data_IF_507286719663
#
_entry.id   IF_507286719663
#
_cell.length_a   1.000
_cell.length_b   1.000
_cell.length_c   1.000
_cell.angle_alpha   90.00
_cell.angle_beta   90.00
_cell.angle_gamma   90.00
#
_symmetry.space_group_name_H-M   'P 1'
#
loop_
_entity.id
_entity.type
_entity.pdbx_description
1 polymer ?
#
# COMPACT_ATOMS: atom_id res chain seq x y z
N UNK A 1 4.17 -8.85 -9.47
CA UNK A 1 3.50 -7.94 -7.94
C UNK A 1 4.76 -6.93 -7.62
N UNK A 2 3.76 -5.68 -7.78
CA UNK A 2 4.66 -4.77 -7.09
C UNK A 2 4.81 -4.69 -5.56
N UNK A 3 6.07 -4.69 -4.93
CA UNK A 3 6.43 -4.57 -3.77
C UNK A 3 5.60 -3.16 -3.08
N UNK A 4 5.01 -2.83 -2.10
CA UNK A 4 4.74 -1.21 -1.24
C UNK A 4 5.91 -0.25 -1.53
N UNK A 5 6.87 -0.70 -2.06
CA UNK A 5 8.35 0.29 -1.81
C UNK A 5 8.45 0.64 -3.58
N UNK A 6 8.31 -0.33 -4.16
CA UNK A 6 8.69 -0.48 -5.50
C UNK A 6 6.94 0.66 -6.30
N UNK A 7 6.04 0.41 -5.77
CA UNK A 7 4.86 1.27 -6.29
C UNK A 7 4.94 2.43 -5.78
N UNK A 8 5.64 3.16 -4.48
CA UNK A 8 6.02 3.81 -4.07
C UNK A 8 7.10 4.75 -5.19
N UNK A 9 7.77 4.51 -5.29
CA UNK A 9 9.26 4.82 -6.22
C UNK A 9 8.33 4.85 -7.39
N UNK A 10 7.38 4.28 -8.07
CA UNK A 10 7.36 4.58 -9.23
C UNK A 10 6.31 5.91 -9.25
N UNK A 11 5.32 6.09 -8.21
CA UNK A 11 4.34 7.09 -8.29
C UNK A 11 5.32 8.39 -8.22
N UNK A 12 6.74 8.24 -7.44
CA UNK A 12 7.42 9.11 -7.48
C UNK A 12 7.98 9.68 -8.67
N UNK A 13 8.59 8.45 -9.52
CA UNK A 13 9.06 8.60 -10.54
C UNK A 13 7.91 9.47 -11.56
N UNK A 14 6.62 8.91 -11.50
CA UNK A 14 5.87 9.59 -12.61
C UNK A 14 5.57 11.13 -12.20
N UNK A 15 5.48 11.42 -10.99
CA UNK A 15 5.17 12.83 -10.13
C UNK A 15 6.48 13.62 -11.06
N UNK A 16 7.87 13.06 -11.07
CA UNK A 16 8.55 13.77 -11.38
C UNK A 16 8.88 13.74 -12.71
N UNK A 17 8.59 13.23 -13.61
CA UNK A 17 8.62 13.26 -14.88
C UNK A 17 7.23 14.00 -15.48
N UNK A 18 6.67 14.31 -14.81
CA UNK A 18 5.36 15.19 -14.96
C UNK A 18 5.58 16.54 -14.78
N UNK A 19 6.40 16.97 -13.95
CA UNK A 19 6.29 18.26 -13.41
C UNK A 19 8.15 18.86 -14.35
N UNK A 20 8.30 17.73 -14.86
CA UNK A 20 9.98 18.03 -15.97
C UNK A 20 8.71 18.37 -17.56
N UNK A 21 7.98 17.87 -17.86
CA UNK A 21 7.10 18.37 -19.22
C UNK A 21 6.54 19.48 -18.62
N UNK A 22 5.51 19.68 -17.92
CA UNK A 22 5.29 20.98 -17.45
C UNK A 22 6.34 21.94 -17.48
N UNK A 23 7.67 21.99 -17.27
CA UNK A 23 8.69 22.40 -17.30
C UNK A 23 8.92 23.25 -18.83
N UNK A 24 9.46 21.93 -19.36
CA UNK A 24 9.43 22.19 -21.01
C UNK A 24 8.54 22.55 -21.64
N UNK A 25 7.28 22.00 -21.37
CA UNK A 25 6.03 22.32 -22.34
C UNK A 25 5.11 23.28 -21.69
N UNK A 26 5.02 24.78 -21.80
CA UNK A 26 3.76 25.31 -20.78
C UNK A 26 2.42 24.54 -21.51
N UNK A 27 2.00 23.98 -22.70
CA UNK A 27 0.87 24.19 -22.84
C UNK A 27 0.46 22.61 -22.61
N UNK A 28 1.55 21.67 -22.42
CA UNK A 28 1.10 20.80 -21.68
C UNK A 28 1.07 20.93 -20.35
N UNK A 29 1.33 22.06 -19.64
CA UNK A 29 1.83 22.05 -17.78
C UNK A 29 -0.06 21.60 -17.14
N UNK A 30 -0.66 22.30 -17.79
CA UNK A 30 -2.22 21.64 -17.12
C UNK A 30 -2.87 20.60 -17.23
N UNK A 31 -2.10 19.67 -17.72
CA UNK A 31 -2.37 18.47 -17.94
C UNK A 31 -1.49 17.17 -16.99
N UNK A 32 -0.16 17.95 -17.13
CA UNK A 32 0.58 17.44 -16.36
C UNK A 32 0.27 17.29 -14.96
N UNK A 33 0.27 18.63 -14.85
CA UNK A 33 -0.69 18.76 -13.05
C UNK A 33 -2.30 17.98 -12.90
N UNK A 34 -2.31 17.88 -14.14
CA UNK A 34 -3.86 16.55 -13.62
C UNK A 34 -3.49 15.72 -12.93
N UNK A 35 -2.29 15.32 -14.15
CA UNK A 35 -1.69 13.66 -13.99
C UNK A 35 -1.33 12.97 -12.68
N UNK A 36 -0.48 14.31 -12.12
CA UNK A 36 0.18 14.20 -11.08
C UNK A 36 -0.43 14.20 -9.30
N UNK A 37 -1.83 15.31 -9.94
CA UNK A 37 -3.18 14.51 -8.56
C UNK A 37 -3.62 13.56 -8.72
N UNK A 38 -3.95 12.84 -10.02
CA UNK A 38 -4.38 11.91 -9.96
C UNK A 38 -3.63 10.68 -9.35
N UNK A 39 -2.36 11.04 -9.83
CA UNK A 39 -1.21 9.84 -9.43
C UNK A 39 -1.17 10.15 -7.63
N UNK A 40 -1.38 11.02 -6.77
CA UNK A 40 -1.39 11.43 -5.84
C UNK A 40 -2.76 10.81 -4.85
N UNK A 41 -3.77 10.67 -6.02
CA UNK A 41 -4.70 10.51 -5.12
C UNK A 41 -5.14 8.17 -5.76
N UNK A 42 -4.00 7.86 -5.90
CA UNK A 42 -3.63 6.59 -6.27
C UNK A 42 -3.84 5.89 -4.75
N UNK A 43 -4.64 4.91 -4.61
CA UNK A 43 -4.35 4.23 -2.78
C UNK A 43 -3.32 3.12 -3.09
N UNK A 44 -2.24 2.47 -1.75
CA UNK A 44 -1.52 1.91 -1.86
C UNK A 44 -2.20 0.62 -2.71
N UNK A 45 -1.16 -0.35 -3.30
CA UNK A 45 -2.18 -1.61 -3.44
C UNK A 45 -2.16 -2.19 -2.01
N UNK A 46 -3.44 -2.84 -1.32
CA UNK A 46 -3.94 -3.54 -0.42
C UNK A 46 -3.02 -4.91 -0.55
N UNK A 47 -1.66 -4.53 0.78
CA UNK A 47 -0.96 -5.39 1.68
C UNK A 47 -1.73 -6.77 1.76
N UNK A 48 -1.66 -8.35 0.84
CA UNK A 48 -2.71 -8.93 1.02
C UNK A 48 -2.41 -9.22 2.70
N UNK A 49 -3.63 -9.01 3.76
CA UNK A 49 -3.83 -9.80 4.84
C UNK A 49 -2.74 -11.11 4.73
N UNK A 50 -1.54 -11.71 5.67
CA UNK A 50 -1.31 -12.96 6.14
C UNK A 50 -2.52 -13.88 6.20
N UNK A 51 -2.61 -15.21 5.68
CA UNK A 51 -3.38 -15.65 5.95
C UNK A 51 -3.61 -16.10 7.55
N UNK A 52 -4.67 -15.70 7.68
CA UNK A 52 -5.18 -16.06 9.27
C UNK A 52 -4.64 -17.45 9.57
N UNK A 53 -3.84 -17.72 10.44
CA UNK A 53 -3.41 -18.69 10.87
C UNK A 53 -4.55 -19.15 12.04
N UNK A 54 -5.36 -20.14 12.09
CA UNK A 54 -6.06 -20.82 13.05
C UNK A 54 -5.42 -21.55 13.97
N UNK A 55 -4.47 -20.67 14.60
CA UNK A 55 -4.10 -21.58 16.06
C UNK A 55 -5.21 -21.12 16.80
N UNK A 56 -6.04 -22.14 16.71
CA UNK A 56 -6.89 -22.54 17.93
C UNK A 56 -6.55 -23.61 18.92
N UNK A 57 -5.38 -23.20 19.34
CA UNK A 57 -4.70 -23.85 20.78
C UNK A 57 -5.15 -23.46 21.80
N UNK A 58 -6.63 -23.94 22.11
CA UNK A 58 -6.90 -23.92 23.66
C UNK A 58 -6.32 -24.99 24.46
N UNK A 59 -5.78 -25.18 24.97
CA UNK A 59 -5.74 -26.29 25.92
C UNK A 59 -6.80 -26.05 27.28
N UNK A 60 -7.73 -27.19 27.13
CA UNK A 60 -8.71 -27.10 28.00
C UNK A 60 -8.71 -28.63 28.30
N UNK A 61 -7.15 -28.98 29.10
CA UNK A 61 -7.28 -30.16 30.11
C UNK A 61 -7.71 -29.73 31.49
N UNK A 62 -9.05 -30.40 31.73
CA UNK A 62 -9.43 -30.77 32.92
C UNK A 62 -8.64 -31.37 34.17
N UNK A 63 -8.47 -30.68 35.52
CA UNK A 63 -7.91 -31.38 36.55
C UNK A 63 -8.59 -30.36 37.85
N UNK A 64 -9.99 -30.64 38.02
CA UNK A 64 -10.01 -29.83 39.39
C UNK A 64 -9.31 -30.58 40.26
N UNK A 65 -8.88 -29.83 41.44
CA UNK A 65 -8.55 -29.84 42.58
C UNK A 65 -9.26 -30.25 43.31
N UNK A 66 -9.79 -31.20 43.85
CA UNK A 66 -10.61 -31.58 44.82
C UNK A 66 -10.29 -32.06 46.15
N UNK A 67 -10.19 -31.69 47.33
CA UNK A 67 -9.51 -32.50 48.41
C UNK A 67 -10.37 -33.05 49.46
N UNK A 68 -9.74 -34.57 49.92
CA UNK A 68 -10.69 -35.22 50.56
C UNK A 68 -10.24 -36.63 51.21
#
# INVERSE_FOLDING_TARGET
MTTSGEWQRNLDAIVTLTEEIARISPDCADKAMQIARLVRSLDPPARRAPPEDDATEVCGLHHETDFA
#
